data_IF_355605977885
#
_entry.id   IF_355605977885
#
_cell.length_a   1.000
_cell.length_b   1.000
_cell.length_c   1.000
_cell.angle_alpha   90.00
_cell.angle_beta   90.00
_cell.angle_gamma   90.00
#
_symmetry.space_group_name_H-M   'P 1'
#
loop_
_entity.id
_entity.type
_entity.pdbx_description
1 polymer ?
#
# COMPACT_ATOMS: atom_id res chain seq x y z
N UNK A 1 -64.35 28.57 26.93
CA UNK A 1 -63.11 28.72 26.73
C UNK A 1 -62.63 28.13 25.56
N UNK A 2 -61.84 29.14 24.03
CA UNK A 2 -61.72 29.29 22.90
C UNK A 2 -60.03 28.76 23.01
N UNK A 3 -59.75 27.62 22.40
CA UNK A 3 -58.29 27.44 22.96
C UNK A 3 -57.70 28.51 21.42
N UNK A 4 -56.90 29.38 21.21
CA UNK A 4 -56.35 30.15 20.48
C UNK A 4 -55.07 29.59 19.75
N UNK A 5 -54.92 28.89 18.93
CA UNK A 5 -54.00 28.52 18.15
C UNK A 5 -52.97 29.48 17.79
N UNK A 6 -51.60 29.47 17.50
CA UNK A 6 -50.57 30.82 17.58
C UNK A 6 -50.44 30.21 15.86
N UNK A 7 -50.92 31.23 14.69
CA UNK A 7 -50.67 31.38 13.61
C UNK A 7 -49.15 31.60 13.58
N UNK A 8 -48.43 31.33 13.56
CA UNK A 8 -46.96 31.98 12.60
C UNK A 8 -47.00 32.13 11.12
N UNK A 9 -46.80 33.63 11.00
CA UNK A 9 -46.93 34.16 9.47
C UNK A 9 -45.76 33.90 9.46
N UNK A 10 -45.11 32.85 8.51
CA UNK A 10 -44.24 32.73 7.91
C UNK A 10 -43.79 33.56 6.53
N UNK A 11 -42.92 33.97 6.68
CA UNK A 11 -42.94 35.32 5.11
C UNK A 11 -42.57 34.19 3.63
N UNK A 12 -42.80 34.63 2.73
CA UNK A 12 -43.18 34.21 1.18
C UNK A 12 -41.74 33.67 0.99
N UNK A 13 -40.57 34.90 1.59
CA UNK A 13 -38.78 34.66 1.37
C UNK A 13 -38.43 34.15 2.14
N UNK A 14 -38.99 33.48 3.69
CA UNK A 14 -37.91 32.36 4.32
C UNK A 14 -38.42 30.76 3.62
N UNK A 15 -39.94 30.41 3.23
CA UNK A 15 -40.22 29.51 2.44
C UNK A 15 -39.35 28.68 0.94
N UNK A 16 -38.64 30.53 0.26
CA UNK A 16 -38.24 30.36 -0.89
C UNK A 16 -36.89 29.87 -0.43
N UNK A 17 -36.21 30.39 0.60
CA UNK A 17 -34.90 30.06 0.82
C UNK A 17 -35.01 28.87 1.21
N UNK A 18 -35.65 28.48 2.10
CA UNK A 18 -35.18 27.07 2.67
C UNK A 18 -35.76 25.75 0.83
N UNK A 19 -36.70 26.44 0.09
CA UNK A 19 -36.67 25.68 -1.21
C UNK A 19 -35.66 25.71 -2.11
N UNK A 20 -34.72 26.80 -2.35
CA UNK A 20 -33.49 27.08 -2.94
C UNK A 20 -32.61 25.66 -2.35
N UNK A 21 -32.26 25.92 -0.61
CA UNK A 21 -31.22 25.62 0.23
C UNK A 21 -31.43 23.73 -0.14
N UNK A 22 -33.14 23.45 -0.51
CA UNK A 22 -33.52 21.96 -0.50
C UNK A 22 -32.81 21.35 -1.34
N UNK A 23 -33.13 22.08 -3.10
CA UNK A 23 -33.26 21.74 -4.18
C UNK A 23 -31.12 22.02 -4.27
N UNK A 24 -30.47 22.85 -3.85
CA UNK A 24 -29.05 22.67 -3.48
C UNK A 24 -28.48 21.69 -2.83
N UNK A 25 -29.05 21.11 -2.11
CA UNK A 25 -28.95 19.79 -0.90
C UNK A 25 -28.99 19.10 -2.11
N UNK A 26 -30.43 18.86 -3.07
CA UNK A 26 -30.25 17.88 -4.03
C UNK A 26 -29.69 17.28 -5.06
N UNK A 27 -28.91 18.58 -5.78
CA UNK A 27 -28.01 18.87 -6.55
C UNK A 27 -26.71 17.91 -6.15
N UNK A 28 -26.21 18.74 -4.79
CA UNK A 28 -25.05 17.92 -4.28
C UNK A 28 -25.44 16.34 -3.70
N UNK A 29 -26.13 16.14 -3.49
CA UNK A 29 -26.79 14.74 -3.13
C UNK A 29 -26.09 14.14 -4.32
N UNK A 30 -27.67 14.87 -5.58
CA UNK A 30 -26.83 13.52 -7.23
C UNK A 30 -25.84 13.66 -7.15
N UNK A 31 -24.86 14.77 -7.62
CA UNK A 31 -23.41 14.64 -7.53
C UNK A 31 -22.22 13.86 -7.03
N UNK A 32 -22.55 13.74 -6.05
CA UNK A 32 -22.00 12.90 -4.74
C UNK A 32 -22.27 11.41 -5.23
N UNK A 33 -23.72 11.11 -5.53
CA UNK A 33 -24.65 9.78 -5.56
C UNK A 33 -23.76 9.13 -7.03
N UNK A 34 -23.63 10.16 -7.76
CA UNK A 34 -23.26 9.94 -8.86
C UNK A 34 -21.68 9.59 -8.98
N UNK A 35 -20.74 10.48 -8.73
CA UNK A 35 -19.45 10.15 -8.48
C UNK A 35 -19.29 8.86 -7.61
N UNK A 36 -19.43 8.37 -6.75
CA UNK A 36 -19.83 7.55 -5.89
C UNK A 36 -20.03 5.73 -7.44
N UNK A 37 -21.47 6.50 -7.42
CA UNK A 37 -21.37 5.19 -8.78
C UNK A 37 -20.70 4.85 -9.71
N UNK A 38 -20.15 5.74 -10.50
CA UNK A 38 -19.41 5.52 -10.90
C UNK A 38 -17.89 5.20 -10.44
N UNK A 39 -17.35 5.41 -9.55
CA UNK A 39 -16.37 5.06 -8.85
C UNK A 39 -16.67 3.22 -8.24
N UNK A 40 -17.97 3.06 -8.23
CA UNK A 40 -18.45 1.74 -7.38
C UNK A 40 -18.63 1.17 -8.80
N UNK A 41 -19.02 1.46 -9.75
CA UNK A 41 -18.75 0.41 -11.29
C UNK A 41 -17.61 0.69 -11.84
N UNK A 42 -16.67 1.66 -11.95
CA UNK A 42 -14.54 1.07 -11.88
C UNK A 42 -14.37 0.11 -10.88
N UNK A 43 -14.57 0.14 -10.08
CA UNK A 43 -13.96 -0.94 -9.09
C UNK A 43 -14.49 -2.33 -9.12
N UNK A 44 -15.80 -2.12 -9.49
CA UNK A 44 -16.53 -3.54 -9.33
C UNK A 44 -15.84 -4.28 -11.07
N UNK A 45 -15.66 -3.47 -11.97
CA UNK A 45 -14.70 -3.89 -13.09
C UNK A 45 -13.62 -4.49 -13.23
N UNK A 46 -12.80 -3.70 -12.36
CA UNK A 46 -11.33 -4.02 -12.26
C UNK A 46 -11.05 -4.83 -11.04
N UNK A 47 -12.10 -5.31 -10.12
CA UNK A 47 -12.38 -6.68 -9.15
C UNK A 47 -12.45 -7.85 -10.10
N UNK A 48 -13.70 -7.44 -11.04
CA UNK A 48 -14.32 -8.89 -11.93
C UNK A 48 -13.00 -9.26 -13.11
N UNK A 49 -12.37 -8.26 -13.50
CA UNK A 49 -10.99 -8.65 -14.99
C UNK A 49 -9.82 -9.53 -13.51
N UNK A 50 -9.46 -8.97 -12.59
CA UNK A 50 -8.68 -10.09 -11.65
C UNK A 50 -9.58 -10.78 -10.59
N UNK A 51 -10.32 -11.48 -10.70
CA UNK A 51 -11.14 -12.26 -10.12
C UNK A 51 -11.20 -11.93 -8.25
N UNK A 52 -10.53 -10.71 -8.27
CA UNK A 52 -11.00 -10.24 -6.72
C UNK A 52 -9.33 -10.74 -6.32
N UNK A 53 -8.46 -10.96 -7.32
CA UNK A 53 -7.45 -11.29 -6.73
C UNK A 53 -5.83 -10.50 -7.61
N UNK A 54 -5.00 -9.68 -6.15
CA UNK A 54 -3.92 -9.50 -6.82
C UNK A 54 -3.08 -10.26 -6.68
N UNK A 55 -1.43 -10.21 -7.74
CA UNK A 55 -0.70 -10.57 -7.06
C UNK A 55 0.51 -10.03 -6.57
N UNK A 56 1.46 -10.25 -6.25
CA UNK A 56 2.18 -10.04 -4.91
C UNK A 56 3.26 -9.31 -5.71
N UNK A 57 3.82 -8.13 -5.31
CA UNK A 57 5.24 -7.69 -5.96
C UNK A 57 6.32 -7.77 -5.37
N UNK A 58 7.20 -8.69 -5.52
CA UNK A 58 8.61 -8.88 -4.53
C UNK A 58 9.67 -8.38 -5.10
N UNK A 59 10.38 -7.83 -4.12
CA UNK A 59 11.06 -7.36 -3.75
C UNK A 59 12.59 -7.65 -2.87
N UNK A 60 13.73 -7.93 -3.16
CA UNK A 60 14.67 -7.73 -2.61
C UNK A 60 15.44 -6.95 -2.35
N UNK A 61 15.98 -6.32 -1.07
CA UNK A 61 16.38 -4.95 -0.77
C UNK A 61 17.86 -5.35 0.25
N UNK A 62 18.51 -4.74 0.08
CA UNK A 62 19.90 -4.38 1.00
C UNK A 62 19.64 -3.23 1.82
N UNK A 63 20.17 -3.06 3.10
CA UNK A 63 20.28 -2.10 3.85
C UNK A 63 21.69 -2.57 4.82
N UNK A 64 22.68 -1.37 4.65
CA UNK A 64 23.86 -1.74 5.68
C UNK A 64 23.65 -1.12 6.85
N UNK A 65 23.59 -1.74 8.07
CA UNK A 65 23.56 -1.33 9.09
C UNK A 65 25.04 -0.18 9.84
N UNK A 66 24.39 0.36 10.39
CA UNK A 66 25.35 1.58 11.02
C UNK A 66 25.95 0.82 12.01
N UNK A 67 25.43 0.20 12.94
CA UNK A 67 25.66 -0.05 14.40
C UNK A 67 25.92 -1.14 14.59
N UNK A 68 26.27 -2.30 13.26
CA UNK A 68 26.93 -3.51 13.41
C UNK A 68 27.66 -4.11 12.28
N UNK A 69 28.69 -2.84 11.88
CA UNK A 69 28.75 -3.16 10.60
C UNK A 69 28.66 -4.64 9.48
N UNK A 70 27.02 -4.80 9.86
CA UNK A 70 26.52 -5.83 9.29
C UNK A 70 25.71 -5.59 8.22
N UNK A 71 25.08 -6.23 7.17
CA UNK A 71 24.21 -6.31 6.06
C UNK A 71 22.93 -6.85 6.50
N UNK A 72 21.52 -6.60 6.07
CA UNK A 72 20.36 -6.67 6.47
C UNK A 72 20.09 -6.66 4.54
N UNK A 73 19.09 -7.80 4.30
CA UNK A 73 18.88 -9.06 3.48
C UNK A 73 17.49 -8.56 4.23
N UNK A 74 16.35 -8.12 3.28
CA UNK A 74 15.35 -8.36 3.16
C UNK A 74 14.04 -8.76 1.83
N UNK A 75 13.35 -9.70 2.11
CA UNK A 75 12.37 -9.85 1.02
C UNK A 75 11.33 -9.11 1.22
N UNK A 76 10.88 -8.40 0.33
CA UNK A 76 9.15 -8.14 1.14
C UNK A 76 7.84 -8.35 -0.26
N UNK A 77 7.50 -8.99 0.33
CA UNK A 77 5.97 -8.92 -1.06
C UNK A 77 4.75 -7.90 -0.42
N UNK A 78 4.37 -7.31 -1.38
CA UNK A 78 3.09 -6.41 -1.21
C UNK A 78 2.33 -6.02 -2.37
N UNK A 79 1.06 -5.76 -1.72
CA UNK A 79 0.23 -5.54 -2.92
C UNK A 79 -0.61 -6.59 -3.36
N UNK A 80 -0.61 -7.38 -2.53
CA UNK A 80 -1.49 -8.65 -2.96
C UNK A 80 -2.32 -9.08 -1.77
N UNK A 81 -3.99 -9.72 -2.68
CA UNK A 81 -4.79 -9.95 -2.33
C UNK A 81 -5.17 -11.38 -2.66
N UNK A 82 -5.90 -12.48 -2.06
CA UNK A 82 -6.04 -12.41 -0.69
C UNK A 82 -4.92 -12.81 0.66
N UNK A 83 -5.43 -12.47 1.56
CA UNK A 83 -4.14 -12.35 2.80
C UNK A 83 -3.03 -13.61 2.86
N UNK A 84 -3.70 -14.76 2.14
CA UNK A 84 -3.10 -15.98 2.47
C UNK A 84 -1.65 -16.25 1.27
N UNK A 85 -0.22 -16.14 1.83
CA UNK A 85 0.79 -16.02 1.30
C UNK A 85 1.79 -17.12 1.88
N UNK A 86 2.88 -17.10 1.25
CA UNK A 86 4.00 -17.75 2.03
C UNK A 86 5.30 -17.23 1.34
N UNK A 87 6.19 -16.88 1.97
CA UNK A 87 7.25 -16.57 1.45
C UNK A 87 8.84 -16.76 2.07
N UNK A 88 9.83 -17.22 1.33
CA UNK A 88 10.85 -18.11 1.90
C UNK A 88 11.65 -17.30 1.23
N UNK A 89 12.98 -16.87 2.42
CA UNK A 89 14.23 -16.42 2.23
C UNK A 89 15.54 -17.54 1.79
N UNK A 90 16.49 -17.96 0.87
CA UNK A 90 16.89 -18.56 0.94
C UNK A 90 18.80 -18.06 0.87
N UNK A 91 19.10 -19.01 1.12
CA UNK A 91 20.96 -18.74 1.29
C UNK A 91 21.36 -19.81 0.51
N UNK A 92 22.45 -19.91 -0.72
CA UNK A 92 23.18 -20.52 -1.49
C UNK A 92 22.00 -21.90 -1.92
N UNK A 93 20.69 -21.12 -2.11
CA UNK A 93 19.77 -22.50 -2.75
C UNK A 93 19.22 -23.51 -1.43
N UNK A 94 19.22 -22.87 -0.45
CA UNK A 94 18.75 -23.29 0.92
C UNK A 94 18.00 -22.49 1.56
N UNK A 95 16.61 -22.74 2.30
CA UNK A 95 15.58 -21.83 2.92
C UNK A 95 16.65 -21.74 4.39
N UNK A 96 16.32 -20.42 5.05
CA UNK A 96 16.94 -19.87 6.29
C UNK A 96 16.26 -19.99 6.87
N UNK A 97 16.30 -20.47 8.22
CA UNK A 97 15.72 -20.88 9.37
C UNK A 97 15.01 -19.85 10.29
N UNK A 98 14.08 -19.97 10.33
CA UNK A 98 13.02 -19.14 10.99
C UNK A 98 13.59 -18.40 11.97
N UNK A 99 13.79 -18.86 13.36
CA UNK A 99 14.43 -18.64 14.03
C UNK A 99 16.12 -16.98 13.79
N UNK A 100 16.46 -17.15 12.18
CA UNK A 100 17.32 -16.48 11.89
C UNK A 100 16.83 -15.44 11.32
N UNK A 101 15.48 -15.47 11.11
CA UNK A 101 14.88 -14.58 10.54
C UNK A 101 13.87 -13.33 10.98
N UNK A 102 13.54 -12.12 10.54
CA UNK A 102 12.83 -10.93 11.07
C UNK A 102 12.16 -10.76 10.26
N UNK A 103 10.35 -10.65 10.98
CA UNK A 103 9.64 -10.38 10.37
C UNK A 103 8.65 -11.38 10.33
N UNK A 104 7.52 -11.27 8.74
CA UNK A 104 7.28 -12.99 8.73
C UNK A 104 5.52 -12.34 8.90
N UNK A 105 5.29 -11.60 9.56
CA UNK A 105 3.90 -11.00 10.11
C UNK A 105 3.17 -10.25 8.86
N UNK A 106 2.08 -10.78 8.43
CA UNK A 106 1.10 -10.12 7.11
C UNK A 106 0.66 -8.91 7.79
N UNK A 107 0.93 -7.54 7.01
CA UNK A 107 0.11 -6.61 7.18
C UNK A 107 -0.44 -6.11 6.03
N UNK A 108 -1.51 -5.26 6.63
CA UNK A 108 -2.74 -4.62 5.59
C UNK A 108 -1.65 -3.06 4.96
N UNK A 109 -1.95 -2.61 3.39
CA UNK A 109 -1.59 -1.54 3.15
C UNK A 109 -2.33 -0.15 3.24
N UNK A 110 -4.07 -0.01 3.86
CA UNK A 110 -5.02 0.15 3.52
C UNK A 110 -5.41 0.70 2.15
N UNK A 111 -5.19 -0.06 1.38
CA UNK A 111 -5.75 0.13 -0.03
C UNK A 111 -6.37 -1.04 -0.32
N UNK A 112 -6.81 -2.18 0.55
CA UNK A 112 -7.50 -3.32 0.02
C UNK A 112 -6.44 -4.77 -0.03
N UNK A 113 -4.81 -4.48 -0.20
CA UNK A 113 -4.00 -5.58 0.10
C UNK A 113 -3.37 -5.47 0.47
N UNK A 114 -3.03 -6.91 1.06
CA UNK A 114 -2.02 -6.69 1.85
C UNK A 114 0.25 -6.87 1.41
N UNK A 115 0.51 -7.00 2.56
CA UNK A 115 2.26 -7.18 2.67
C UNK A 115 2.53 -7.81 3.44
N UNK A 116 4.08 -8.56 2.86
CA UNK A 116 4.88 -9.37 4.29
C UNK A 116 6.43 -9.03 3.86
N UNK A 117 7.39 -9.27 5.05
CA UNK A 117 8.46 -9.01 4.72
C UNK A 117 9.57 -9.76 5.85
N UNK A 118 10.04 -10.37 5.22
CA UNK A 118 11.39 -11.39 5.64
C UNK A 118 12.44 -10.52 5.75
N UNK A 119 13.16 -10.97 7.11
CA UNK A 119 14.14 -10.45 6.93
C UNK A 119 15.88 -11.00 7.38
N UNK A 120 16.96 -11.16 7.04
CA UNK A 120 18.30 -11.37 7.66
C UNK A 120 19.25 -10.71 7.86
N UNK A 121 19.73 -10.42 8.90
CA UNK A 121 21.22 -10.00 9.01
C UNK A 121 22.69 -10.83 8.98
N UNK A 122 23.36 -10.34 8.63
CA UNK A 122 24.38 -10.96 8.04
C UNK A 122 25.69 -10.15 8.54
N UNK A 123 26.91 -10.84 9.33
CA UNK A 123 27.95 -10.47 9.58
C UNK A 123 29.15 -10.07 8.80
N UNK A 124 29.61 -9.13 9.29
CA UNK A 124 31.23 -8.78 8.18
C UNK A 124 31.93 -10.08 7.47
N UNK A 125 32.18 -10.68 8.63
CA UNK A 125 32.50 -12.24 8.08
C UNK A 125 32.10 -12.98 7.86
N UNK A 126 30.81 -13.05 7.26
CA UNK A 126 29.70 -13.85 6.41
C UNK A 126 29.51 -12.93 5.16
N UNK A 127 29.91 -11.90 5.16
CA UNK A 127 30.00 -10.98 3.64
C UNK A 127 31.07 -11.83 3.18
N UNK A 128 32.11 -11.71 3.48
CA UNK A 128 33.49 -12.37 3.00
C UNK A 128 33.45 -13.75 2.09
N UNK A 129 32.31 -14.42 2.67
CA UNK A 129 31.72 -15.78 1.89
C UNK A 129 31.40 -15.73 0.95
N UNK A 130 30.76 -14.41 0.10
CA UNK A 130 30.11 -14.10 -1.34
C UNK A 130 28.45 -15.20 -1.52
N UNK A 131 28.00 -15.58 -0.11
CA UNK A 131 26.58 -16.49 -0.25
C UNK A 131 25.98 -15.66 -0.92
N UNK A 132 25.02 -16.56 -1.77
CA UNK A 132 23.73 -16.21 -2.85
C UNK A 132 22.32 -15.88 -2.16
N UNK A 133 21.81 -15.06 -2.13
CA UNK A 133 20.11 -14.99 -1.87
C UNK A 133 19.78 -14.29 -2.33
N UNK A 134 18.36 -14.99 -2.76
CA UNK A 134 16.99 -15.16 -3.76
C UNK A 134 15.82 -15.38 -2.12
N UNK A 135 14.60 -15.13 -3.16
CA UNK A 135 13.36 -15.31 -2.20
C UNK A 135 12.37 -15.73 -3.22
N UNK A 136 11.86 -16.94 -2.69
CA UNK A 136 10.32 -17.40 -3.45
C UNK A 136 8.98 -16.84 -2.76
N UNK A 137 7.98 -16.64 -3.65
CA UNK A 137 6.83 -16.52 -2.57
C UNK A 137 5.59 -17.53 -3.40
N UNK A 138 4.60 -17.98 -2.65
CA UNK A 138 3.57 -18.78 -3.35
C UNK A 138 2.47 -18.02 -2.55
N UNK A 139 1.41 -17.42 -3.59
CA UNK A 139 0.29 -17.21 -3.32
C UNK A 139 -0.61 -17.87 -4.44
N UNK A 140 -1.88 -18.17 -3.80
CA UNK A 140 -2.95 -18.19 -4.79
C UNK A 140 -2.79 -19.86 -5.48
N UNK A 141 -1.97 -20.33 -5.56
CA UNK A 141 -1.13 -21.84 -6.41
C UNK A 141 -0.83 -21.20 -7.67
N UNK A 142 -0.63 -20.05 -7.61
CA UNK A 142 0.11 -19.33 -8.85
C UNK A 142 1.67 -19.42 -7.66
N UNK A 143 2.56 -20.27 -8.03
CA UNK A 143 4.42 -19.98 -8.17
C UNK A 143 4.86 -19.77 -8.36
N UNK A 144 5.13 -18.23 -8.67
CA UNK A 144 5.58 -17.05 -9.49
C UNK A 144 7.29 -17.27 -8.41
N UNK A 145 8.10 -18.25 -9.09
CA UNK A 145 9.45 -17.95 -8.82
C UNK A 145 9.29 -16.99 -9.22
N UNK A 146 9.88 -15.47 -8.60
CA UNK A 146 10.67 -14.43 -9.04
C UNK A 146 12.09 -14.54 -8.36
N UNK A 147 13.03 -15.84 -9.07
CA UNK A 147 14.16 -15.83 -8.77
C UNK A 147 15.27 -14.36 -8.65
N UNK A 148 15.17 -13.77 -7.99
CA UNK A 148 15.61 -11.96 -8.14
C UNK A 148 17.28 -12.72 -7.05
N UNK A 149 17.86 -13.04 -8.21
CA UNK A 149 19.49 -13.27 -7.78
C UNK A 149 20.39 -12.37 -7.56
N UNK A 150 21.04 -12.05 -6.26
CA UNK A 150 21.99 -11.14 -6.10
C UNK A 150 23.17 -11.38 -7.13
N UNK A 151 23.45 -10.68 -8.48
CA UNK A 151 24.23 -10.63 -9.11
C UNK A 151 24.81 -8.70 -9.45
N UNK A 152 25.63 -8.32 -8.98
CA UNK A 152 25.85 -6.96 -9.43
C UNK A 152 25.28 -6.17 -10.08
N UNK A 153 23.80 -5.83 -9.56
CA UNK A 153 22.76 -4.57 -10.65
C UNK A 153 23.24 -3.58 -10.25
N UNK A 154 23.96 -2.37 -11.36
CA UNK A 154 24.06 -1.44 -11.10
C UNK A 154 23.00 -0.10 -10.64
N UNK A 155 23.33 0.50 -9.61
CA UNK A 155 22.85 1.54 -8.88
C UNK A 155 22.36 2.12 -9.66
N UNK A 156 20.86 2.00 -10.02
CA UNK A 156 19.36 2.98 -10.92
C UNK A 156 19.77 4.33 -9.99
N UNK A 157 20.66 5.73 -10.16
CA UNK A 157 19.96 6.52 -9.75
C UNK A 157 18.81 6.85 -9.66
N UNK A 158 17.93 7.17 -8.99
CA UNK A 158 16.83 7.73 -8.87
C UNK A 158 16.91 9.45 -9.14
N UNK A 159 16.43 9.73 -10.20
CA UNK A 159 16.53 11.07 -10.55
C UNK A 159 15.47 12.03 -9.72
N UNK A 160 16.10 12.29 -8.65
CA UNK A 160 14.88 13.31 -7.60
C UNK A 160 15.12 15.20 -8.71
N UNK A 161 13.73 14.57 -9.40
CA UNK A 161 12.99 16.12 -9.90
C UNK A 161 12.34 16.98 -9.17
N UNK A 162 13.20 17.49 -7.63
CA UNK A 162 12.67 18.39 -6.88
C UNK A 162 13.38 19.74 -7.72
N UNK A 163 12.23 20.29 -8.60
CA UNK A 163 12.72 21.47 -9.33
C UNK A 163 11.40 22.31 -7.94
N UNK A 164 12.46 23.24 -7.07
CA UNK A 164 12.14 24.94 -6.79
C UNK A 164 13.33 24.96 -5.60
N UNK A 165 14.13 26.41 -6.51
CA UNK A 165 14.41 27.88 -6.20
C UNK A 165 15.21 27.67 -4.58
N UNK A 166 16.15 27.89 -4.38
CA UNK A 166 16.52 28.58 -3.37
C UNK A 166 15.78 29.21 -2.32
N UNK A 167 16.56 29.33 -0.95
CA UNK A 167 16.30 30.55 0.00
C UNK A 167 17.15 29.76 1.10
N UNK A 168 18.29 30.88 0.65
CA UNK A 168 19.64 31.15 1.56
C UNK A 168 19.12 31.71 3.03
N UNK A 169 19.38 31.38 4.25
CA UNK A 169 18.93 31.89 5.37
C UNK A 169 20.27 31.52 6.04
N UNK A 170 21.56 32.06 5.91
CA UNK A 170 22.63 31.94 6.88
C UNK A 170 21.63 32.92 8.29
N UNK A 171 22.44 32.19 9.43
CA UNK A 171 21.91 32.66 10.89
C UNK A 171 22.63 34.40 11.18
#
# INVERSE_FOLDING_TARGET
MTRSQPIYRTNSTDLQFHEEDQKDADIVFRDMYNIFKERAFYLKEHQNHTDGKLKPRVRLMRKTLSDSQGLQISCLATGFYPRHINLTLFRDGQPVEDDLITGGQILPNGDGTYQMRKSLVISEEELREEHKYNCTMKHLNLETKLDIQYGKEKKKKCHNRFNNKNIFISL
#
